data_IF_378408781807
#
_entry.id   IF_378408781807
#
_cell.length_a   1.000
_cell.length_b   1.000
_cell.length_c   1.000
_cell.angle_alpha   90.00
_cell.angle_beta   90.00
_cell.angle_gamma   90.00
#
_symmetry.space_group_name_H-M   'P 1'
#
loop_
_entity.id
_entity.type
_entity.pdbx_description
1 polymer ?
#
# COMPACT_ATOMS: atom_id res chain seq x y z
N UNK A 1 2.66 -9.75 -16.31
CA UNK A 1 2.82 -8.67 -16.38
C UNK A 1 2.46 -8.28 -15.47
N UNK A 2 0.85 -8.17 -14.62
CA UNK A 2 0.33 -7.43 -13.46
C UNK A 2 1.11 -7.83 -12.35
N UNK A 3 1.65 -9.35 -11.94
CA UNK A 3 1.82 -9.57 -10.36
C UNK A 3 3.28 -8.36 -10.28
N UNK A 4 4.36 -8.68 -11.36
CA UNK A 4 5.36 -7.84 -11.47
C UNK A 4 5.43 -6.23 -11.09
N UNK A 5 4.17 -5.62 -11.63
CA UNK A 5 3.87 -4.15 -11.30
C UNK A 5 3.67 -4.26 -10.35
N UNK A 6 2.75 -4.67 -9.90
CA UNK A 6 1.84 -4.47 -8.48
C UNK A 6 3.26 -4.63 -7.50
N UNK A 7 4.01 -5.57 -7.23
CA UNK A 7 5.17 -5.61 -6.33
C UNK A 7 6.40 -4.61 -6.93
N UNK A 8 6.31 -4.25 -7.83
CA UNK A 8 7.04 -2.83 -8.06
C UNK A 8 6.59 -1.66 -7.54
N UNK A 9 5.34 -2.02 -7.31
CA UNK A 9 3.98 -0.30 -7.14
C UNK A 9 4.79 -0.69 -4.94
N UNK A 10 4.72 -2.00 -4.62
CA UNK A 10 4.20 -1.58 -3.24
C UNK A 10 6.24 -1.50 -2.69
N UNK A 11 7.31 -1.71 -3.37
CA UNK A 11 8.69 -1.61 -3.14
C UNK A 11 8.59 0.12 -3.39
N UNK A 12 8.19 0.57 -4.95
CA UNK A 12 8.56 1.76 -4.79
C UNK A 12 7.35 2.90 -3.62
N UNK A 13 6.44 2.34 -3.34
CA UNK A 13 5.96 3.21 -1.98
C UNK A 13 6.86 2.97 -0.73
N UNK A 14 7.32 1.85 -0.67
CA UNK A 14 8.07 1.64 0.61
C UNK A 14 9.50 2.54 0.76
N UNK A 15 9.75 2.43 -0.54
CA UNK A 15 11.10 3.55 -1.03
C UNK A 15 10.59 5.45 -1.10
N UNK A 16 9.35 5.08 -0.51
CA UNK A 16 8.79 6.43 -0.53
C UNK A 16 8.42 6.63 0.52
N UNK A 17 8.32 6.28 1.65
CA UNK A 17 7.83 6.36 3.12
C UNK A 17 9.00 6.13 3.59
N UNK A 18 10.55 5.46 3.02
CA UNK A 18 11.86 5.71 3.53
C UNK A 18 12.33 7.35 2.92
N UNK A 19 11.87 8.02 2.69
CA UNK A 19 12.12 9.21 1.86
C UNK A 19 11.47 10.28 3.07
N UNK A 20 10.23 9.50 3.69
CA UNK A 20 9.31 10.84 4.37
C UNK A 20 8.31 11.10 3.25
N UNK A 21 8.34 10.59 2.08
CA UNK A 21 7.37 11.12 0.91
C UNK A 21 6.07 10.33 1.21
N UNK A 22 5.15 10.68 2.23
CA UNK A 22 3.97 9.90 2.64
C UNK A 22 3.24 9.81 1.74
N UNK A 23 2.49 11.15 1.65
CA UNK A 23 1.66 11.77 0.36
C UNK A 23 1.53 10.41 -0.56
N UNK A 24 2.41 10.27 -1.36
CA UNK A 24 2.87 9.79 -2.56
C UNK A 24 3.35 8.38 -2.42
N UNK A 25 3.65 7.86 -1.21
CA UNK A 25 4.05 6.61 -0.83
C UNK A 25 1.71 5.97 -0.62
N UNK A 26 1.34 6.16 -0.10
CA UNK A 26 0.21 6.17 -0.23
C UNK A 26 -0.70 5.95 -1.07
N UNK A 27 -0.59 6.87 -1.98
CA UNK A 27 -1.13 7.10 -3.57
C UNK A 27 -0.42 5.90 -4.48
N UNK A 28 1.09 5.77 -4.25
CA UNK A 28 1.51 4.98 -4.56
C UNK A 28 0.96 3.47 -4.03
N UNK A 29 0.43 3.37 -3.46
CA UNK A 29 0.31 1.89 -2.14
C UNK A 29 -0.83 1.74 -2.83
N UNK A 30 -2.34 2.31 -2.60
CA UNK A 30 -3.45 2.62 -3.29
C UNK A 30 -3.25 1.59 -5.02
N UNK A 31 -2.55 1.91 -5.54
CA UNK A 31 -1.96 1.46 -6.94
C UNK A 31 -2.01 -0.24 -7.03
N UNK A 32 -1.04 -0.68 -5.97
CA UNK A 32 -0.57 -2.01 -5.91
C UNK A 32 -1.85 -2.25 -5.58
N UNK A 33 -2.90 -2.16 -4.33
CA UNK A 33 -3.71 -2.85 -3.64
C UNK A 33 -4.52 -3.38 -4.98
N UNK A 34 -5.06 -1.78 -5.67
CA UNK A 34 -5.64 -2.50 -7.29
C UNK A 34 -5.40 -3.50 -7.71
N UNK A 35 -4.19 -3.98 -8.27
CA UNK A 35 -3.57 -4.79 -9.06
C UNK A 35 -3.57 -6.23 -8.35
N UNK A 36 -3.05 -6.12 -6.81
CA UNK A 36 -3.33 -7.20 -5.76
C UNK A 36 -4.42 -8.20 -5.63
N UNK A 37 -5.65 -7.22 -5.64
CA UNK A 37 -7.13 -7.35 -5.16
C UNK A 37 -7.27 -8.13 -6.74
N UNK A 38 -7.16 -7.96 -7.80
CA UNK A 38 -6.87 -8.52 -8.92
C UNK A 38 -6.49 -10.14 -8.75
N UNK A 39 -5.54 -10.26 -8.74
CA UNK A 39 -4.42 -11.16 -8.71
C UNK A 39 -4.82 -12.03 -7.72
N UNK A 40 -5.75 -11.58 -6.37
CA UNK A 40 -6.18 -12.59 -5.04
C UNK A 40 -4.79 -13.27 -4.74
N UNK A 41 -4.12 -12.76 -4.30
CA UNK A 41 -2.66 -13.13 -3.96
C UNK A 41 -1.83 -13.65 -2.62
N UNK A 42 -1.86 -14.26 -1.78
CA UNK A 42 -1.44 -14.03 -0.59
C UNK A 42 -0.02 -13.49 -0.11
N UNK A 43 1.02 -13.62 -0.87
CA UNK A 43 2.00 -13.34 -0.94
C UNK A 43 2.09 -11.83 -1.39
N UNK A 44 0.80 -11.04 -1.87
CA UNK A 44 0.80 -9.55 -2.43
C UNK A 44 -0.08 -9.61 -0.33
N UNK A 45 -0.62 -9.77 -0.05
CA UNK A 45 -0.94 -9.22 1.15
C UNK A 45 0.28 -9.18 2.19
N UNK A 46 1.16 -9.91 2.06
CA UNK A 46 2.31 -9.91 2.98
C UNK A 46 3.12 -8.39 2.78
N UNK A 47 3.43 -8.37 1.88
CA UNK A 47 4.05 -7.31 0.81
C UNK A 47 3.17 -5.89 1.56
N UNK A 48 1.52 -5.71 1.27
CA UNK A 48 0.90 -5.17 1.76
C UNK A 48 0.70 -4.58 3.73
N UNK A 49 1.01 -5.63 4.31
CA UNK A 49 1.05 -5.56 5.26
C UNK A 49 2.66 -4.92 5.76
N UNK A 50 3.82 -5.51 5.39
CA UNK A 50 5.08 -5.13 5.53
C UNK A 50 5.06 -3.46 5.35
N UNK A 51 3.96 -3.13 4.10
CA UNK A 51 4.06 -1.66 3.99
C UNK A 51 2.91 -0.99 4.97
N UNK A 52 2.10 -1.34 5.53
CA UNK A 52 1.51 -0.67 6.69
C UNK A 52 2.21 -0.35 7.59
N UNK A 53 2.81 -1.57 8.23
CA UNK A 53 3.41 -1.61 9.37
C UNK A 53 4.48 -0.27 9.42
N UNK A 54 4.81 0.20 8.09
CA UNK A 54 6.47 1.08 7.94
C UNK A 54 5.50 2.22 7.91
N UNK A 55 4.30 2.53 7.42
CA UNK A 55 3.26 3.55 8.18
C UNK A 55 3.06 4.05 9.19
N UNK A 56 3.17 2.93 10.24
CA UNK A 56 3.03 3.56 11.57
C UNK A 56 3.86 4.45 12.18
N UNK A 57 4.82 5.23 11.94
CA UNK A 57 5.30 6.04 12.86
C UNK A 57 4.52 7.94 11.89
N UNK A 58 3.66 7.34 11.22
CA UNK A 58 3.04 8.41 10.39
C UNK A 58 1.67 8.77 10.48
N UNK A 59 0.95 7.15 11.13
CA UNK A 59 -0.55 7.08 11.54
C UNK A 59 -1.48 8.27 11.81
N UNK A 60 -0.90 9.03 12.07
CA UNK A 60 -1.39 11.00 12.60
C UNK A 60 -1.73 11.23 11.34
N UNK A 61 -1.04 11.31 10.26
CA UNK A 61 -1.33 12.03 8.82
C UNK A 61 -2.73 11.72 8.41
N UNK A 62 -3.25 12.69 7.79
CA UNK A 62 -4.49 12.10 6.81
C UNK A 62 -4.49 11.56 6.28
N UNK A 63 -3.28 11.64 5.52
CA UNK A 63 -3.16 10.56 4.20
C UNK A 63 -3.13 9.15 4.49
N UNK A 64 -2.35 8.99 5.46
CA UNK A 64 -2.69 7.75 6.14
C UNK A 64 -3.55 6.94 6.11
N UNK A 65 -4.39 8.08 7.56
CA UNK A 65 -6.02 7.05 7.83
C UNK A 65 -6.64 7.12 6.50
N UNK A 66 -7.04 7.91 5.63
CA UNK A 66 -7.58 7.86 4.24
C UNK A 66 -6.88 6.68 3.36
N UNK A 67 -5.73 6.01 3.63
CA UNK A 67 -4.85 5.01 2.90
C UNK A 67 -5.86 3.78 4.04
N UNK A 68 -5.72 3.46 5.17
CA UNK A 68 -6.33 2.87 5.89
C UNK A 68 -7.36 2.22 6.07
N UNK A 69 -8.47 3.32 5.99
CA UNK A 69 -10.05 3.17 5.57
C UNK A 69 -10.00 2.64 4.26
N UNK A 70 -9.37 3.26 3.35
CA UNK A 70 -9.51 2.74 1.75
C UNK A 70 -9.31 0.90 2.09
N UNK A 71 -8.45 0.66 2.20
CA UNK A 71 -8.24 -0.72 2.89
C UNK A 71 -9.01 -1.33 3.60
N UNK A 72 -9.88 -1.66 4.64
CA UNK A 72 -10.95 -1.79 5.10
C UNK A 72 -11.98 -1.75 3.73
N UNK A 73 -12.56 -0.75 3.42
CA UNK A 73 -13.18 -0.95 2.47
C UNK A 73 -13.44 -2.00 1.05
N UNK A 74 -12.12 -2.09 0.93
CA UNK A 74 -11.56 -3.12 -0.29
C UNK A 74 -11.49 -4.95 0.33
N UNK A 75 -11.01 -4.79 1.88
CA UNK A 75 -11.91 -5.87 2.30
C UNK A 75 -12.71 -6.57 2.62
N UNK A 76 -13.93 -5.77 2.66
CA UNK A 76 -15.47 -5.72 3.03
C UNK A 76 -16.00 -6.30 1.97
N UNK A 77 -15.31 -6.15 0.57
CA UNK A 77 -16.11 -6.24 -0.71
C UNK A 77 -15.69 -7.09 -1.37
#
# INVERSE_FOLDING_TARGET
RVRRRAIGHVLLATAQVQQREVEQACSTGLKAVELLRTLRSDRGAEYLEDFRQRLAPFRDEPVVREFGARLEVRAAA
#
